data_IF_077823012847
#
_entry.id   IF_077823012847
#
_cell.length_a   1.000
_cell.length_b   1.000
_cell.length_c   1.000
_cell.angle_alpha   90.00
_cell.angle_beta   90.00
_cell.angle_gamma   90.00
#
_symmetry.space_group_name_H-M   'P 1'
#
loop_
_entity.id
_entity.type
_entity.pdbx_description
1 polymer ?
#
# COMPACT_ATOMS: atom_id res chain seq x y z
N UNK A 1 13.05 -6.95 -2.65
CA UNK A 1 14.67 -7.25 -2.05
C UNK A 1 14.70 -8.58 -1.94
N UNK A 2 15.98 -8.80 -2.14
CA UNK A 2 16.46 -9.95 -1.88
C UNK A 2 17.33 -10.83 -0.48
N UNK A 3 17.60 -9.51 -0.07
CA UNK A 3 17.83 -9.75 1.00
C UNK A 3 17.85 -8.81 2.41
N UNK A 4 16.35 -9.00 3.06
CA UNK A 4 15.72 -7.86 3.51
C UNK A 4 16.85 -7.71 4.78
N UNK A 5 17.45 -8.43 5.60
CA UNK A 5 18.16 -7.98 6.90
C UNK A 5 19.27 -7.38 6.25
N UNK A 6 19.93 -7.30 4.99
CA UNK A 6 20.93 -6.68 4.70
C UNK A 6 20.58 -5.02 3.92
N UNK A 7 19.45 -5.21 3.51
CA UNK A 7 18.63 -3.30 3.24
C UNK A 7 18.11 -2.96 4.45
N UNK A 8 17.74 -3.72 5.42
CA UNK A 8 17.27 -3.02 6.65
C UNK A 8 18.70 -2.10 7.52
N UNK A 9 19.69 -3.10 7.43
CA UNK A 9 21.09 -2.72 7.72
C UNK A 9 21.60 -1.48 7.19
N UNK A 10 21.14 -1.50 5.85
CA UNK A 10 21.57 -0.19 4.93
C UNK A 10 20.73 0.89 4.91
N UNK A 11 19.47 0.72 5.60
CA UNK A 11 18.54 1.73 5.50
C UNK A 11 18.66 2.29 6.95
N UNK A 12 19.35 1.50 8.41
CA UNK A 12 19.50 1.95 9.51
C UNK A 12 20.80 2.78 9.33
N UNK A 13 21.93 2.53 8.85
CA UNK A 13 23.68 3.21 8.58
C UNK A 13 23.26 4.01 7.70
N UNK A 14 22.69 4.09 6.96
CA UNK A 14 22.34 5.39 5.95
C UNK A 14 21.57 6.73 6.22
N UNK A 15 20.42 6.12 7.21
CA UNK A 15 19.21 7.08 7.02
C UNK A 15 19.25 7.52 8.91
N UNK A 16 19.62 6.49 10.10
CA UNK A 16 19.49 6.48 11.05
C UNK A 16 17.95 5.91 11.53
N UNK A 17 17.67 5.30 10.46
CA UNK A 17 15.73 4.68 10.47
C UNK A 17 15.88 3.50 11.04
N UNK A 18 14.82 3.17 12.14
CA UNK A 18 14.98 1.65 12.01
C UNK A 18 13.57 1.23 11.50
N UNK A 19 13.04 -0.08 11.29
CA UNK A 19 12.14 -0.45 11.20
C UNK A 19 11.29 -1.19 12.51
N UNK A 20 10.21 -0.38 12.36
CA UNK A 20 9.25 -0.59 13.23
C UNK A 20 8.65 -2.46 13.81
N UNK A 21 7.62 -2.68 14.28
CA UNK A 21 7.04 -4.19 14.47
C UNK A 21 6.22 -4.65 13.15
N UNK A 22 6.47 -5.61 12.81
CA UNK A 22 5.41 -6.29 11.75
C UNK A 22 4.24 -6.08 12.10
N UNK A 23 3.51 -5.58 11.40
CA UNK A 23 2.19 -5.42 11.31
C UNK A 23 1.70 -6.65 10.08
N UNK A 24 0.52 -7.17 10.13
CA UNK A 24 -0.43 -7.95 9.04
C UNK A 24 -1.49 -7.17 8.55
N UNK A 25 -1.47 -6.46 7.40
CA UNK A 25 -2.45 -5.81 6.54
C UNK A 25 -2.85 -6.84 5.68
N UNK A 26 -4.51 -7.05 5.71
CA UNK A 26 -5.38 -7.30 4.85
C UNK A 26 -5.85 -6.45 4.06
N UNK A 27 -5.79 -6.00 2.69
CA UNK A 27 -6.61 -5.26 2.01
C UNK A 27 -7.63 -5.99 1.01
N UNK A 28 -8.49 -5.76 0.92
CA UNK A 28 -9.94 -6.33 0.00
C UNK A 28 -10.12 -5.21 -1.47
N UNK A 29 -9.76 -5.79 -2.48
CA UNK A 29 -10.13 -4.93 -3.42
C UNK A 29 -11.42 -4.67 -4.11
N UNK A 30 -11.80 -3.83 -4.52
CA UNK A 30 -13.46 -3.87 -5.18
C UNK A 30 -13.01 -3.44 -7.04
N UNK A 31 -13.84 -4.31 -7.18
CA UNK A 31 -13.92 -3.86 -8.63
C UNK A 31 -15.44 -3.20 -9.36
N UNK A 32 -15.80 -2.40 -10.24
CA UNK A 32 -16.64 -1.55 -11.14
C UNK A 32 -16.13 -1.45 -12.49
N UNK A 33 -16.48 -2.07 -13.35
CA UNK A 33 -16.28 -1.83 -14.60
C UNK A 33 -16.86 -0.37 -15.38
N UNK A 34 -18.02 -0.63 -14.98
CA UNK A 34 -19.06 0.83 -15.54
C UNK A 34 -18.51 2.15 -14.74
N UNK A 35 -17.46 2.29 -13.74
CA UNK A 35 -16.75 3.12 -13.05
C UNK A 35 -15.01 3.11 -13.37
N UNK A 36 -14.71 2.02 -14.12
CA UNK A 36 -13.59 1.96 -14.62
C UNK A 36 -12.62 1.70 -13.58
N UNK A 37 -13.07 0.93 -12.29
CA UNK A 37 -12.28 0.44 -11.19
C UNK A 37 -12.19 -1.66 -11.79
N UNK A 38 -10.90 -1.73 -11.35
CA UNK A 38 -9.48 -1.22 -11.45
C UNK A 38 -9.10 -0.82 -13.17
N UNK A 39 -9.06 0.60 -13.38
CA UNK A 39 -8.78 0.59 -14.80
C UNK A 39 -7.87 1.99 -14.84
N UNK A 40 -7.05 2.53 -15.46
CA UNK A 40 -6.20 3.30 -15.68
C UNK A 40 -5.23 3.37 -14.29
N UNK A 41 -5.27 2.65 -13.57
CA UNK A 41 -4.61 2.40 -11.85
C UNK A 41 -5.04 2.95 -10.66
N UNK A 42 -6.53 3.35 -11.55
CA UNK A 42 -7.67 3.77 -10.23
C UNK A 42 -7.82 1.89 -9.27
N UNK A 43 -8.00 2.57 -7.65
CA UNK A 43 -8.12 1.22 -7.13
C UNK A 43 -9.19 2.22 -5.96
N UNK A 44 -10.18 1.31 -5.74
CA UNK A 44 -10.49 1.11 -4.07
C UNK A 44 -10.59 0.04 -2.99
N UNK A 45 -10.35 0.36 -2.07
CA UNK A 45 -10.12 -0.94 -1.23
C UNK A 45 -10.16 -0.73 0.55
N UNK A 46 -10.60 -1.91 1.07
CA UNK A 46 -10.86 -1.86 2.66
C UNK A 46 -9.55 -2.60 2.77
N UNK A 47 -9.07 -1.67 4.27
CA UNK A 47 -7.88 -2.36 4.28
C UNK A 47 -8.06 -2.20 6.22
N UNK A 48 -7.78 -3.48 6.30
CA UNK A 48 -7.71 -3.76 7.74
C UNK A 48 -6.09 -4.05 8.22
N UNK A 49 -5.64 -3.92 9.63
CA UNK A 49 -4.72 -3.98 10.19
C UNK A 49 -4.71 -4.01 11.68
N UNK A 50 -4.90 -4.96 12.25
CA UNK A 50 -5.43 -5.59 13.43
C UNK A 50 -6.99 -4.99 13.75
N UNK A 51 -7.12 -4.11 14.73
CA UNK A 51 -8.39 -3.31 15.11
C UNK A 51 -8.51 -2.16 14.27
N UNK A 52 -7.39 -1.61 13.09
CA UNK A 52 -7.68 -0.33 12.24
C UNK A 52 -8.56 -0.88 11.14
N UNK A 53 -9.50 -0.09 10.60
CA UNK A 53 -10.10 -0.18 9.15
C UNK A 53 -9.60 1.46 8.64
N UNK A 54 -9.47 1.05 7.01
CA UNK A 54 -9.48 2.14 6.41
C UNK A 54 -10.48 1.76 5.03
N UNK A 55 -11.06 3.08 4.22
CA UNK A 55 -11.17 2.79 3.22
C UNK A 55 -10.43 3.60 2.03
N UNK A 56 -9.45 3.15 1.64
CA UNK A 56 -8.91 3.92 0.14
C UNK A 56 -9.30 3.87 -1.37
N UNK A 57 -9.66 5.16 -1.50
CA UNK A 57 -9.14 5.23 -3.23
C UNK A 57 -7.60 5.91 -3.62
N UNK A 58 -7.83 5.13 -4.48
CA UNK A 58 -6.56 5.47 -5.39
C UNK A 58 -6.73 6.12 -6.95
N UNK A 59 -6.31 7.34 -7.36
CA UNK A 59 -6.59 7.76 -8.61
C UNK A 59 -5.64 7.33 -9.48
N UNK A 60 -5.87 8.17 -10.62
CA UNK A 60 -5.02 7.49 -12.00
C UNK A 60 -3.54 7.79 -11.82
N UNK A 61 -2.75 7.15 -12.09
CA UNK A 61 -1.24 7.04 -11.86
C UNK A 61 -1.32 8.59 -12.78
N UNK A 62 -0.25 9.56 -12.25
CA UNK A 62 -0.07 11.02 -12.88
C UNK A 62 1.31 10.72 -13.70
N UNK A 63 2.08 9.59 -13.81
CA UNK A 63 3.39 9.38 -14.71
C UNK A 63 3.36 7.67 -14.56
N UNK A 64 4.34 7.07 -15.60
CA UNK A 64 4.74 5.94 -16.03
C UNK A 64 5.53 5.02 -15.48
N UNK A 65 6.56 6.22 -14.20
CA UNK A 65 7.63 5.71 -13.85
C UNK A 65 7.71 5.49 -12.41
N UNK A 66 6.78 5.83 -11.59
CA UNK A 66 6.59 6.43 -10.59
C UNK A 66 5.31 5.52 -10.10
N UNK A 67 4.55 5.48 -8.87
CA UNK A 67 3.11 5.52 -8.53
C UNK A 67 2.13 6.45 -8.07
N UNK A 68 2.90 7.48 -8.24
CA UNK A 68 2.56 8.87 -7.85
C UNK A 68 0.97 9.38 -8.35
N UNK A 69 0.27 9.51 -7.25
CA UNK A 69 -1.16 9.37 -7.59
C UNK A 69 -2.21 10.61 -6.78
N UNK A 70 -3.10 10.88 -6.88
CA UNK A 70 -4.38 11.14 -5.71
C UNK A 70 -4.54 9.63 -4.57
N UNK A 71 -4.32 10.15 -3.70
CA UNK A 71 -4.64 8.64 -2.46
C UNK A 71 -5.48 10.01 -1.35
N UNK A 72 -6.69 8.93 -1.36
CA UNK A 72 -7.73 9.58 0.00
C UNK A 72 -8.08 8.13 0.78
N UNK A 73 -6.98 8.33 1.87
CA UNK A 73 -7.91 7.53 2.83
C UNK A 73 -8.69 8.10 3.90
N UNK A 74 -9.75 7.11 4.10
CA UNK A 74 -10.49 7.23 5.29
C UNK A 74 -10.61 6.39 6.35
N UNK A 75 -9.96 6.79 7.78
CA UNK A 75 -10.23 5.50 9.06
C UNK A 75 -11.95 5.38 9.03
N UNK A 76 -11.90 4.70 9.06
CA UNK A 76 -13.53 3.82 9.47
C UNK A 76 -12.95 3.92 11.24
N UNK A 77 -13.73 4.72 11.94
CA UNK A 77 -13.88 4.32 13.35
C UNK A 77 -14.84 3.28 13.70
N UNK A 78 -13.93 2.54 14.59
CA UNK A 78 -14.36 1.39 14.95
C UNK A 78 -14.51 2.34 17.11
N UNK A 79 -15.87 2.11 17.72
CA UNK A 79 -15.74 3.08 18.64
C UNK A 79 -14.87 1.76 19.62
N UNK A 80 -13.90 2.62 20.00
CA UNK A 80 -13.21 2.07 20.77
C UNK A 80 -13.53 1.20 22.75
N UNK A 81 -13.78 -0.22 22.39
CA UNK A 81 -13.93 -1.12 23.47
C UNK A 81 -12.56 -1.45 24.14
N UNK A 82 -12.67 -1.54 25.73
CA UNK A 82 -11.40 -2.60 25.96
C UNK A 82 -11.07 -4.03 25.71
N UNK A 83 -12.54 -4.55 25.73
CA UNK A 83 -12.22 -5.72 25.21
C UNK A 83 -12.32 -5.87 24.15
N UNK A 84 -11.04 -7.15 23.56
CA UNK A 84 -10.19 -7.41 22.28
C UNK A 84 -11.54 -8.26 21.27
N UNK A 85 -12.26 -9.24 22.19
CA UNK A 85 -13.21 -10.07 21.43
C UNK A 85 -14.42 -9.09 20.55
N UNK A 86 -14.80 -8.09 21.36
CA UNK A 86 -15.76 -7.00 20.97
C UNK A 86 -15.21 -6.06 20.10
N UNK A 87 -14.09 -5.69 20.18
CA UNK A 87 -13.18 -5.09 19.14
C UNK A 87 -13.13 -5.73 17.95
N UNK A 88 -12.73 -6.60 18.15
CA UNK A 88 -12.67 -7.59 16.89
C UNK A 88 -14.37 -7.68 16.22
N UNK A 89 -15.28 -8.24 16.86
CA UNK A 89 -16.23 -8.60 16.47
C UNK A 89 -16.98 -7.12 15.79
N UNK A 90 -16.43 -5.97 16.00
CA UNK A 90 -16.86 -5.13 15.54
C UNK A 90 -16.02 -4.10 14.38
N UNK A 91 -14.83 -4.61 14.16
CA UNK A 91 -14.01 -4.24 13.29
C UNK A 91 -14.76 -5.39 11.92
N UNK A 92 -14.58 -6.72 11.87
CA UNK A 92 -15.43 -7.70 11.30
C UNK A 92 -16.96 -7.47 10.74
N UNK A 93 -17.70 -6.46 11.71
CA UNK A 93 -18.70 -6.23 11.54
C UNK A 93 -18.92 -5.02 10.65
N UNK A 94 -18.06 -3.96 10.87
CA UNK A 94 -17.65 -2.50 10.27
C UNK A 94 -17.34 -3.31 8.77
N UNK A 95 -16.38 -4.04 8.62
CA UNK A 95 -15.80 -4.60 7.47
C UNK A 95 -17.00 -4.43 6.07
N UNK A 96 -17.83 -5.57 6.94
CA UNK A 96 -18.88 -6.46 6.23
C UNK A 96 -19.81 -5.09 5.43
N UNK A 97 -20.57 -4.30 6.84
CA UNK A 97 -21.24 -3.70 6.69
C UNK A 97 -20.74 -2.11 4.95
N UNK A 98 -18.83 -2.17 5.48
CA UNK A 98 -18.85 -1.49 3.83
C UNK A 98 -19.09 -2.11 2.75
N UNK A 99 -18.83 -3.43 2.66
CA UNK A 99 -18.37 -4.44 1.36
C UNK A 99 -19.73 -4.54 1.18
N UNK A 100 -21.20 -4.40 1.88
CA UNK A 100 -22.26 -4.64 1.37
C UNK A 100 -22.91 -3.00 1.11
N UNK A 101 -22.08 -2.24 2.04
CA UNK A 101 -22.68 -0.74 1.09
C UNK A 101 -21.98 -0.63 -0.08
N UNK A 102 -20.29 -0.72 -0.80
CA UNK A 102 -20.27 -1.04 -2.09
C UNK A 102 -20.80 -2.02 -3.22
N UNK A 103 -21.36 -3.25 -2.75
CA UNK A 103 -21.65 -3.82 -3.28
C UNK A 103 -23.56 -3.25 -4.06
N UNK A 104 -23.85 -2.56 -2.89
CA UNK A 104 -24.93 -1.31 -3.28
C UNK A 104 -24.48 -0.21 -4.45
N UNK A 105 -23.40 -0.12 -4.16
CA UNK A 105 -23.10 0.88 -5.30
C UNK A 105 -22.69 0.54 -6.45
N UNK A 106 -22.45 -0.97 -6.83
CA UNK A 106 -22.43 -1.37 -8.08
C UNK A 106 -21.14 -2.03 -8.05
N UNK A 107 -20.08 -2.04 -7.22
CA UNK A 107 -18.76 -2.46 -6.49
C UNK A 107 -18.33 -4.30 -6.75
N UNK A 108 -17.86 -5.06 -6.42
CA UNK A 108 -17.85 -5.92 -6.27
C UNK A 108 -16.47 -6.36 -5.79
N UNK A 109 -16.25 -7.59 -4.08
CA UNK A 109 -14.78 -8.25 -4.17
C UNK A 109 -14.02 -8.56 -4.81
N UNK A 110 -13.08 -8.47 -5.46
CA UNK A 110 -12.21 -8.72 -6.22
C UNK A 110 -11.42 -10.05 -5.84
N UNK A 111 -10.99 -9.68 -5.20
CA UNK A 111 -9.24 -10.00 -4.75
C UNK A 111 -9.13 -9.78 -3.45
N UNK A 112 -8.18 -10.52 -2.24
CA UNK A 112 -7.68 -10.13 -1.09
C UNK A 112 -6.07 -10.19 -1.22
N UNK A 113 -5.99 -8.96 -0.95
CA UNK A 113 -3.87 -9.84 -0.17
C UNK A 113 -3.47 -9.23 0.85
N UNK A 114 -3.11 -9.82 1.31
CA UNK A 114 -2.48 -10.13 3.05
C UNK A 114 -0.85 -10.14 2.63
N UNK A 115 -0.32 -9.23 3.51
CA UNK A 115 1.21 -8.83 3.52
C UNK A 115 1.24 -8.36 4.92
N UNK A 116 2.66 -9.24 5.27
CA UNK A 116 3.70 -8.51 6.25
C UNK A 116 4.31 -7.49 6.01
N UNK A 117 3.56 -6.05 7.05
CA UNK A 117 4.63 -5.10 6.97
C UNK A 117 5.48 -4.70 8.09
N UNK A 118 6.41 -4.30 7.68
CA UNK A 118 7.27 -3.44 8.71
C UNK A 118 7.68 -1.72 8.11
N UNK A 119 7.77 -0.44 8.97
CA UNK A 119 7.52 0.76 8.59
C UNK A 119 9.08 1.47 9.26
N UNK A 120 9.79 2.36 8.67
CA UNK A 120 10.64 2.93 9.12
C UNK A 120 10.29 4.70 8.25
N UNK A 121 10.36 5.28 9.33
CA UNK A 121 10.48 7.00 9.35
C UNK A 121 11.84 7.22 9.04
N UNK A 122 11.70 8.27 7.87
CA UNK A 122 13.09 8.69 7.82
C UNK A 122 13.09 10.25 7.53
N UNK A 123 14.49 11.15 7.39
CA UNK A 123 14.67 12.42 6.70
C UNK A 123 15.91 12.03 5.79
N UNK A 124 15.41 12.59 4.72
CA UNK A 124 16.83 12.60 4.16
C UNK A 124 16.63 14.02 2.91
N UNK A 125 17.48 15.19 3.11
CA UNK A 125 17.52 16.09 2.24
C UNK A 125 16.81 16.92 2.86
N UNK A 126 16.02 16.90 3.91
CA UNK A 126 14.88 17.80 4.18
C UNK A 126 13.58 17.40 4.28
N UNK A 127 13.59 16.46 3.58
CA UNK A 127 12.20 15.28 2.89
C UNK A 127 11.84 14.27 3.97
N UNK A 128 10.52 14.28 4.53
CA UNK A 128 10.15 12.96 5.46
C UNK A 128 9.70 12.43 4.35
N UNK A 129 10.24 10.89 5.03
CA UNK A 129 10.19 9.63 3.93
C UNK A 129 9.28 8.16 4.65
N UNK A 130 8.65 7.82 4.49
CA UNK A 130 8.14 6.63 4.86
C UNK A 130 9.10 5.30 3.89
N UNK A 131 9.91 4.37 4.11
CA UNK A 131 10.35 3.47 3.71
C UNK A 131 9.25 2.28 4.56
N UNK A 132 9.28 1.02 3.94
CA UNK A 132 8.02 0.36 4.04
C UNK A 132 8.88 -1.30 3.47
N UNK A 133 8.78 -2.46 4.64
CA UNK A 133 9.17 -3.67 3.96
C UNK A 133 7.92 -4.38 3.97
N UNK A 134 7.74 -4.74 2.80
CA UNK A 134 6.44 -6.05 2.92
C UNK A 134 6.54 -7.37 2.48
N UNK A 135 6.38 -8.00 3.13
CA UNK A 135 6.49 -9.88 2.69
C UNK A 135 4.87 -9.89 2.38
N UNK A 136 5.17 -10.67 1.50
CA UNK A 136 4.23 -11.64 0.51
C UNK A 136 4.35 -13.03 0.19
N UNK A 137 3.32 -13.97 0.79
CA UNK A 137 3.78 -14.92 1.25
C UNK A 137 4.65 -15.75 -0.04
N UNK A 138 3.76 -15.28 -1.46
CA UNK A 138 3.88 -15.92 -2.79
C UNK A 138 4.86 -14.96 -3.73
N UNK A 139 5.12 -14.24 -3.01
CA UNK A 139 5.63 -13.22 -3.72
C UNK A 139 6.88 -12.54 -3.34
N UNK A 140 7.61 -12.81 -2.16
CA UNK A 140 8.38 -12.42 -1.51
C UNK A 140 8.32 -10.69 -0.73
N UNK A 141 9.43 -10.62 -1.28
CA UNK A 141 9.99 -9.29 -0.16
C UNK A 141 10.00 -7.91 -0.80
N UNK A 142 8.84 -6.62 -0.46
CA UNK A 142 9.07 -5.68 -1.05
C UNK A 142 9.79 -4.83 -0.47
N UNK A 143 10.17 -3.54 -0.87
CA UNK A 143 10.69 -2.14 -0.46
C UNK A 143 9.68 -1.11 -1.07
N UNK A 144 8.63 -0.09 -0.41
CA UNK A 144 8.31 1.04 -1.22
C UNK A 144 8.80 2.39 -0.22
N UNK A 145 9.28 3.13 -1.33
CA UNK A 145 10.08 4.67 -0.59
C UNK A 145 8.55 5.94 -1.07
N UNK A 146 8.34 6.23 -0.17
CA UNK A 146 7.03 7.43 0.40
C UNK A 146 7.02 8.64 0.69
N UNK A 147 6.76 9.27 -0.08
CA UNK A 147 6.65 11.23 0.49
C UNK A 147 5.29 11.47 0.21
N UNK A 148 5.03 12.54 0.86
CA UNK A 148 3.78 13.57 0.66
C UNK A 148 4.38 14.45 -0.10
N UNK A 149 3.69 14.89 -1.32
CA UNK A 149 3.78 16.44 -1.53
C UNK A 149 2.78 16.79 -2.13
N UNK A 150 2.77 18.45 -2.10
CA UNK A 150 1.41 19.24 -2.97
C UNK A 150 1.71 19.34 -4.14
N UNK A 151 0.83 19.27 -5.06
CA UNK A 151 0.59 19.45 -6.40
C UNK A 151 1.85 19.83 -6.93
N UNK A 152 1.89 21.18 -6.63
CA UNK A 152 3.54 21.90 -7.39
C UNK A 152 5.03 21.61 -7.11
N UNK A 153 4.71 20.72 -6.17
CA UNK A 153 6.41 19.87 -5.71
C UNK A 153 6.66 18.48 -6.10
N UNK A 154 5.73 17.79 -6.80
CA UNK A 154 5.43 16.57 -7.35
C UNK A 154 6.63 16.21 -8.10
N UNK A 155 7.53 16.90 -8.72
CA UNK A 155 8.72 16.53 -9.34
C UNK A 155 9.72 16.95 -8.80
N UNK A 156 10.09 17.19 -7.55
CA UNK A 156 11.17 17.41 -6.40
C UNK A 156 11.19 16.11 -5.77
N UNK A 157 9.56 15.88 -5.35
CA UNK A 157 9.68 14.72 -5.13
C UNK A 157 9.67 13.43 -5.24
N UNK A 158 9.37 13.09 -6.45
CA UNK A 158 9.84 12.19 -7.65
C UNK A 158 11.29 12.13 -7.56
N UNK A 159 11.79 13.24 -7.90
CA UNK A 159 13.43 12.87 -8.03
C UNK A 159 13.86 13.07 -6.75
N UNK A 160 13.66 13.46 -5.41
CA UNK A 160 14.12 12.52 -3.80
C UNK A 160 13.53 11.70 -3.97
N UNK A 161 12.33 10.83 -4.29
CA UNK A 161 12.24 9.58 -4.39
C UNK A 161 13.42 8.46 -5.28
N UNK A 162 13.82 9.02 -6.42
CA UNK A 162 14.35 8.23 -6.99
C UNK A 162 16.11 8.30 -6.64
N UNK A 163 16.45 9.30 -6.28
CA UNK A 163 17.71 9.56 -5.09
C UNK A 163 17.93 8.70 -4.40
N UNK A 164 16.86 9.02 -3.50
CA UNK A 164 16.89 8.00 -2.12
C UNK A 164 16.79 6.32 -2.33
N UNK A 165 15.97 5.58 -3.61
CA UNK A 165 16.08 4.70 -3.86
C UNK A 165 17.55 4.21 -4.55
N UNK A 166 18.65 5.49 -5.77
CA UNK A 166 19.22 4.76 -5.79
C UNK A 166 20.77 5.03 -4.67
N UNK A 167 20.33 5.71 -3.30
CA UNK A 167 21.53 5.47 -2.40
C UNK A 167 21.08 4.25 -1.61
N UNK A 168 20.35 3.85 -1.46
CA UNK A 168 19.39 2.53 -0.72
C UNK A 168 19.79 1.18 -1.53
N UNK A 169 20.69 1.64 -2.59
CA UNK A 169 21.08 0.52 -3.71
C UNK A 169 19.87 -0.16 -4.71
N UNK A 170 18.44 0.52 -4.74
CA UNK A 170 17.76 0.21 -5.01
C UNK A 170 17.56 0.33 -6.56
N UNK A 171 17.24 -0.90 -8.09
CA UNK A 171 18.34 -0.49 -9.71
C UNK A 171 16.65 -0.63 -9.66
N UNK A 172 15.87 -1.46 -9.62
CA UNK A 172 14.18 -2.02 -10.46
C UNK A 172 13.62 -1.58 -9.74
N UNK A 173 12.71 -0.74 -10.47
CA UNK A 173 11.23 -0.43 -9.80
C UNK A 173 9.97 -1.01 -10.74
N UNK A 174 9.36 -1.68 -9.62
CA UNK A 174 8.05 -2.10 -9.72
C UNK A 174 7.24 -1.21 -9.65
N UNK A 175 6.40 -0.76 -10.95
CA UNK A 175 5.10 -0.50 -11.03
C UNK A 175 3.84 -0.82 -10.48
N UNK A 176 4.19 -2.31 -10.91
CA UNK A 176 2.76 -2.81 -10.78
C UNK A 176 2.25 -2.82 -9.20
N UNK A 177 1.15 -2.57 -9.00
CA UNK A 177 0.40 -3.34 -7.89
C UNK A 177 0.79 -4.43 -7.28
N UNK A 178 0.35 -5.05 -5.99
CA UNK A 178 0.82 -6.01 -5.24
C UNK A 178 -0.76 -6.94 -5.55
N UNK A 179 -1.81 -6.26 -5.88
CA UNK A 179 -3.17 -7.31 -6.67
C UNK A 179 -2.40 -7.65 -7.91
N UNK A 180 -2.19 -6.15 -8.86
CA UNK A 180 -1.58 -7.37 -10.33
C UNK A 180 -0.98 -8.59 -10.04
N UNK A 181 0.45 -8.16 -9.23
CA UNK A 181 1.64 -9.50 -9.19
C UNK A 181 1.28 -10.69 -8.76
N UNK A 182 -0.02 -10.74 -7.41
CA UNK A 182 -0.94 -11.50 -7.08
C UNK A 182 -1.64 -12.68 -8.28
N UNK A 183 -2.32 -11.83 -8.89
CA UNK A 183 -2.93 -12.38 -9.98
C UNK A 183 -2.25 -12.46 -10.78
N UNK A 184 -1.19 -12.29 -11.63
CA UNK A 184 -0.18 -13.03 -12.10
C UNK A 184 0.44 -14.20 -11.66
N UNK A 185 0.91 -14.02 -10.96
CA UNK A 185 1.39 -15.16 -9.80
C UNK A 185 0.34 -16.55 -10.16
N UNK A 186 -0.99 -16.44 -9.53
CA UNK A 186 -1.90 -17.35 -9.72
C UNK A 186 -2.53 -17.80 -11.36
N UNK A 187 -2.20 -16.59 -12.17
CA UNK A 187 -2.86 -16.66 -13.20
C UNK A 187 -1.96 -17.37 -14.56
N UNK A 188 -0.66 -17.04 -14.11
CA UNK A 188 0.54 -16.65 -15.65
C UNK A 188 0.26 -15.70 -16.41
N UNK A 189 -0.92 -14.88 -16.45
CA UNK A 189 -1.47 -14.10 -17.33
C UNK A 189 -1.04 -12.16 -16.82
N UNK A 190 -0.67 -11.81 -17.61
CA UNK A 190 0.49 -10.51 -17.42
C UNK A 190 -1.32 -9.88 -17.04
N UNK A 191 -1.43 -8.43 -16.08
CA UNK A 191 -2.06 -7.87 -15.81
C UNK A 191 -1.48 -6.61 -16.46
N UNK A 192 -2.21 -5.95 -17.00
CA UNK A 192 -2.37 -4.24 -17.61
C UNK A 192 -3.08 -3.70 -16.72
N UNK A 193 -2.36 -2.69 -15.88
CA UNK A 193 -3.24 -1.61 -15.12
C UNK A 193 -3.04 -0.25 -16.25
N UNK A 194 -2.88 -0.01 -17.13
CA UNK A 194 -2.98 1.17 -18.22
C UNK A 194 -4.35 1.49 -17.94
#
# INVERSE_FOLDING_TARGET
VEDADAYEARVQSFLDATFGEPSVECDAFFRCDALGFPNAGKMLRIRRRGSFLAVTYKGPRLDETTKTREEIELPLVVPGFEDSAIRKALVDRTRDDWTRFFERLGFQEAQSVEKTRRTALCEFKGRRFTITLDALAELGVFTEIETLAPEGDLEEARAAVKELAEALGLRDTIVKSYLALAIEAKTGKNVDEK
#
